data_IF_572041276926
#
_entry.id   IF_572041276926
#
_cell.length_a   1.000
_cell.length_b   1.000
_cell.length_c   1.000
_cell.angle_alpha   90.00
_cell.angle_beta   90.00
_cell.angle_gamma   90.00
#
_symmetry.space_group_name_H-M   'P 1'
#
loop_
_entity.id
_entity.type
_entity.pdbx_description
1 polymer ?
#
# COMPACT_ATOMS: atom_id res chain seq x y z
N UNK A 1 12.23 10.39 17.67
CA UNK A 1 11.14 9.29 17.68
C UNK A 1 11.34 8.23 16.93
N UNK A 2 11.11 6.97 17.64
CA UNK A 2 11.32 5.33 16.83
C UNK A 2 10.67 5.39 16.15
N UNK A 3 10.82 4.91 14.73
CA UNK A 3 10.20 4.66 13.39
C UNK A 3 10.47 2.71 13.62
N UNK A 4 9.45 2.31 13.81
CA UNK A 4 9.59 0.60 14.11
C UNK A 4 9.26 0.31 12.43
N UNK A 5 10.08 -0.67 11.69
CA UNK A 5 9.92 -1.07 10.04
C UNK A 5 10.25 -2.37 10.09
N UNK A 6 9.39 -2.72 9.09
CA UNK A 6 9.54 -4.30 8.63
C UNK A 6 10.42 -4.44 7.32
N UNK A 7 11.38 -4.80 7.53
CA UNK A 7 11.82 -5.04 5.85
C UNK A 7 12.14 -6.02 5.54
N UNK A 8 11.90 -6.19 4.16
CA UNK A 8 11.52 -7.33 3.09
C UNK A 8 12.41 -7.02 2.35
N UNK A 9 13.27 -8.08 1.34
CA UNK A 9 14.11 -8.22 0.67
C UNK A 9 14.56 -9.82 0.00
N UNK A 10 15.57 -9.40 -1.23
CA UNK A 10 15.63 -10.48 -1.65
C UNK A 10 17.22 -10.46 -1.91
N UNK A 11 18.08 -9.86 -1.08
CA UNK A 11 19.37 -9.91 -0.95
C UNK A 11 19.90 -9.08 -1.98
N UNK A 12 19.36 -8.36 -2.70
CA UNK A 12 19.94 -7.39 -3.83
C UNK A 12 19.17 -5.64 -4.11
N UNK A 13 17.87 -6.08 -3.35
CA UNK A 13 16.68 -5.08 -3.65
C UNK A 13 16.03 -5.22 -2.08
N UNK A 14 15.63 -3.59 -1.54
CA UNK A 14 14.91 -4.02 -0.37
C UNK A 14 13.69 -2.94 -0.55
N UNK A 15 12.41 -3.49 0.06
CA UNK A 15 11.56 -3.00 0.74
C UNK A 15 11.47 -2.56 2.35
N UNK A 16 11.07 -1.51 2.67
CA UNK A 16 11.38 -1.03 4.08
C UNK A 16 9.91 -0.64 4.34
N UNK A 17 9.02 -0.86 5.65
CA UNK A 17 8.11 -0.55 5.24
C UNK A 17 8.02 0.29 7.60
N UNK A 18 7.08 1.51 6.76
CA UNK A 18 6.58 1.69 8.81
C UNK A 18 5.91 1.65 8.86
N UNK A 19 5.75 0.49 10.31
CA UNK A 19 4.55 0.18 11.07
C UNK A 19 3.73 0.93 11.84
N UNK A 20 4.16 1.69 12.05
CA UNK A 20 3.46 3.03 12.82
C UNK A 20 2.83 4.28 11.67
N UNK A 21 3.26 4.04 10.59
CA UNK A 21 2.71 4.68 9.61
C UNK A 21 2.28 4.31 8.51
N UNK A 22 1.21 3.45 8.64
CA UNK A 22 0.21 2.82 7.87
C UNK A 22 0.72 3.41 6.31
N UNK A 23 1.31 2.65 5.00
CA UNK A 23 1.24 2.91 3.77
C UNK A 23 2.60 3.05 3.31
N UNK A 24 3.09 3.95 4.57
CA UNK A 24 4.49 4.09 4.29
C UNK A 24 5.57 3.67 3.97
N UNK A 25 6.57 3.41 3.23
CA UNK A 25 7.71 2.61 2.98
C UNK A 25 8.94 3.54 1.57
N UNK A 26 9.74 2.72 1.72
CA UNK A 26 11.07 3.23 1.37
C UNK A 26 11.53 2.50 0.49
N UNK A 27 12.44 2.22 -0.49
CA UNK A 27 13.15 1.51 -1.53
C UNK A 27 14.70 1.39 -1.93
N UNK A 28 15.18 0.78 -1.88
CA UNK A 28 16.89 0.74 -2.33
C UNK A 28 16.90 -0.70 -2.58
N UNK A 29 18.25 -0.68 -3.49
CA UNK A 29 19.31 -2.17 -3.26
C UNK A 29 20.13 -2.43 -2.19
N UNK A 30 19.67 -1.54 -0.93
CA UNK A 30 20.40 -2.41 0.11
C UNK A 30 19.66 -1.42 1.45
N UNK A 31 19.67 -2.08 2.49
CA UNK A 31 18.84 -1.86 3.27
C UNK A 31 19.31 -0.46 3.77
N UNK A 32 20.51 0.22 4.16
CA UNK A 32 21.27 1.17 4.08
C UNK A 32 20.53 2.51 3.25
N UNK A 33 20.47 2.22 1.71
CA UNK A 33 19.85 3.13 0.74
C UNK A 33 18.58 3.43 0.97
N UNK A 34 17.68 2.33 1.48
CA UNK A 34 16.19 2.85 1.78
C UNK A 34 15.73 3.41 3.75
N UNK A 35 16.72 3.18 4.45
CA UNK A 35 16.49 3.75 5.53
C UNK A 35 17.12 5.10 5.70
N UNK A 36 17.95 5.58 4.93
CA UNK A 36 18.61 7.15 4.37
C UNK A 36 17.38 7.59 4.00
N UNK A 37 15.93 7.33 3.14
CA UNK A 37 15.19 7.89 2.63
C UNK A 37 13.68 7.88 3.59
N UNK A 38 13.82 6.99 4.66
CA UNK A 38 12.96 7.21 5.39
C UNK A 38 12.28 8.30 6.11
N UNK A 39 13.44 9.00 6.34
CA UNK A 39 12.83 10.26 7.19
C UNK A 39 12.26 11.31 6.49
N UNK A 40 12.40 11.45 5.30
CA UNK A 40 12.08 12.16 4.07
C UNK A 40 10.70 11.32 3.77
N UNK A 41 10.72 10.03 3.75
CA UNK A 41 9.21 9.40 3.82
C UNK A 41 8.02 10.11 4.40
N UNK A 42 8.58 9.73 5.60
CA UNK A 42 7.68 9.94 6.81
C UNK A 42 7.26 11.59 7.20
N UNK A 43 8.48 12.35 6.52
CA UNK A 43 7.27 14.17 6.66
C UNK A 43 7.01 14.48 5.97
N UNK A 44 7.32 13.53 4.64
CA UNK A 44 6.38 13.62 3.22
C UNK A 44 4.70 13.14 3.84
N UNK A 45 4.62 11.81 4.61
CA UNK A 45 3.30 11.09 5.03
C UNK A 45 2.51 11.97 6.03
N UNK A 46 3.37 12.67 6.89
CA UNK A 46 3.27 13.56 7.86
C UNK A 46 2.02 15.05 6.98
N UNK A 47 3.21 15.20 6.58
CA UNK A 47 2.52 16.72 5.65
C UNK A 47 0.99 16.35 4.96
N UNK A 48 1.06 15.26 4.47
CA UNK A 48 -0.23 14.86 3.39
C UNK A 48 -1.28 14.31 4.48
N UNK A 49 -0.83 13.91 5.72
CA UNK A 49 -1.50 14.05 7.17
C UNK A 49 -2.20 14.86 7.57
N UNK A 50 -1.79 16.29 6.89
CA UNK A 50 -1.87 17.86 7.92
C UNK A 50 -1.55 17.53 9.19
N UNK A 51 -0.19 16.45 9.50
CA UNK A 51 0.16 17.11 10.72
C UNK A 51 1.88 17.64 10.54
N UNK A 52 2.37 17.89 11.73
CA UNK A 52 3.65 18.58 11.63
C UNK A 52 4.92 17.24 11.23
N UNK A 53 5.85 17.93 10.58
CA UNK A 53 7.09 17.03 10.18
C UNK A 53 7.84 16.52 11.58
N UNK A 54 8.42 15.70 11.79
CA UNK A 54 9.78 15.76 12.81
C UNK A 54 11.01 15.97 12.41
N UNK A 55 11.68 15.90 13.06
CA UNK A 55 13.08 16.72 13.12
C UNK A 55 14.08 15.84 13.04
N UNK A 56 13.45 14.31 14.02
CA UNK A 56 14.89 13.50 14.43
C UNK A 56 14.24 12.27 14.24
N UNK A 57 14.71 11.14 14.10
CA UNK A 57 13.86 9.73 13.63
C UNK A 57 14.98 8.60 13.84
N UNK A 58 14.94 7.72 14.96
CA UNK A 58 15.86 6.60 14.73
C UNK A 58 14.92 5.43 14.40
N UNK A 59 15.41 4.88 13.09
CA UNK A 59 14.93 3.37 12.57
C UNK A 59 15.33 2.13 13.22
N UNK A 60 13.98 1.21 13.55
CA UNK A 60 14.38 0.43 14.41
C UNK A 60 14.14 -0.86 13.20
N UNK A 61 14.48 -1.87 12.86
CA UNK A 61 14.04 -3.12 12.39
C UNK A 61 13.42 -3.65 13.26
N UNK A 62 12.43 -4.01 13.67
CA UNK A 62 11.45 -5.26 14.27
C UNK A 62 10.90 -6.60 13.48
N UNK A 63 11.07 -6.73 12.28
CA UNK A 63 10.64 -8.09 11.73
C UNK A 63 11.85 -7.58 10.16
N UNK A 64 12.39 -8.54 9.50
CA UNK A 64 12.66 -9.39 8.65
C UNK A 64 11.92 -10.60 7.75
N UNK A 65 11.67 -9.96 6.67
CA UNK A 65 11.21 -10.84 5.08
C UNK A 65 12.25 -10.94 4.44
N UNK A 66 13.15 -12.55 4.12
CA UNK A 66 13.93 -12.71 2.96
C UNK A 66 12.80 -13.36 2.07
N UNK A 67 12.69 -12.41 0.96
CA UNK A 67 11.92 -13.29 -0.49
C UNK A 67 12.59 -13.57 -1.63
N UNK A 68 11.94 -14.22 -2.32
CA UNK A 68 12.21 -14.90 -3.56
C UNK A 68 11.76 -13.41 -4.52
N UNK A 69 10.94 -12.66 -4.33
CA UNK A 69 10.07 -12.26 -5.44
C UNK A 69 10.68 -10.81 -5.92
N UNK A 70 10.37 -10.22 -6.94
CA UNK A 70 10.81 -9.46 -7.82
C UNK A 70 10.74 -7.72 -6.97
N UNK A 71 11.47 -8.14 -5.76
CA UNK A 71 11.32 -6.63 -4.85
C UNK A 71 11.50 -5.11 -5.98
N UNK A 72 12.77 -5.08 -6.63
CA UNK A 72 12.62 -4.27 -7.35
C UNK A 72 11.23 -3.55 -7.93
N UNK A 73 10.38 -4.79 -8.10
CA UNK A 73 9.35 -4.47 -9.19
C UNK A 73 7.98 -3.79 -7.94
N UNK A 74 8.21 -3.66 -6.39
CA UNK A 74 7.29 -3.84 -5.51
C UNK A 74 6.49 -4.76 -5.46
N UNK A 75 6.98 -6.09 -6.01
CA UNK A 75 6.59 -7.35 -5.95
C UNK A 75 6.80 -7.87 -4.21
N UNK A 76 5.92 -7.80 -3.66
CA UNK A 76 6.19 -8.15 -1.97
C UNK A 76 4.45 -9.13 -1.69
N UNK A 77 5.01 -10.30 -0.64
CA UNK A 77 4.15 -10.76 0.29
C UNK A 77 3.91 -10.60 1.21
N UNK A 78 5.02 -10.15 1.89
CA UNK A 78 5.12 -9.86 3.45
C UNK A 78 3.59 -9.76 3.69
N UNK A 79 2.93 -10.16 5.28
CA UNK A 79 2.43 -9.94 6.44
C UNK A 79 3.29 -9.54 7.48
N UNK A 80 3.36 -8.36 7.80
CA UNK A 80 3.00 -7.96 9.19
C UNK A 80 2.98 -8.78 10.65
N UNK A 81 4.10 -9.27 12.11
CA UNK A 81 2.97 -9.97 12.71
C UNK A 81 2.13 -8.77 13.47
N UNK A 82 2.30 -7.98 13.16
CA UNK A 82 0.88 -6.81 13.85
C UNK A 82 0.02 -6.45 13.07
N UNK A 83 0.20 -7.43 11.86
CA UNK A 83 -1.02 -7.44 11.21
C UNK A 83 -2.38 -8.90 10.92
N UNK A 84 -1.74 -9.23 11.65
CA UNK A 84 -2.26 -10.53 12.36
C UNK A 84 -3.66 -10.17 13.09
N UNK A 85 -2.70 -9.13 13.91
CA UNK A 85 -4.30 -8.90 15.13
C UNK A 85 -5.47 -8.30 14.50
N UNK A 86 -6.53 -8.52 15.41
CA UNK A 86 -8.03 -7.98 15.38
C UNK A 86 -7.88 -6.45 14.88
N UNK A 87 -9.14 -5.89 14.50
CA UNK A 87 -9.08 -4.13 14.68
C UNK A 87 -9.69 -3.82 15.17
N UNK A 88 -9.66 -2.48 16.57
CA UNK A 88 -10.65 -2.37 17.10
C UNK A 88 -11.45 -1.41 15.99
N UNK A 89 -12.43 -0.79 16.42
CA UNK A 89 -13.50 0.25 15.43
C UNK A 89 -12.88 1.37 15.15
N UNK A 90 -12.48 2.12 16.08
CA UNK A 90 -11.50 2.84 16.18
C UNK A 90 -10.55 3.29 14.95
N UNK A 91 -9.62 1.95 14.82
CA UNK A 91 -8.51 2.12 14.34
C UNK A 91 -9.06 1.49 13.00
N UNK A 92 -9.94 0.79 12.79
CA UNK A 92 -10.20 0.42 11.26
C UNK A 92 -11.14 1.93 10.60
N UNK A 93 -11.86 2.70 11.58
CA UNK A 93 -12.60 3.99 10.77
C UNK A 93 -11.05 4.97 10.42
N UNK A 94 -9.91 4.86 11.22
CA UNK A 94 -9.04 6.02 10.77
C UNK A 94 -8.08 5.48 9.67
N UNK A 95 -7.93 3.94 9.73
CA UNK A 95 -7.34 3.49 7.90
C UNK A 95 -8.48 3.64 6.76
N UNK A 96 -9.67 3.22 7.10
CA UNK A 96 -10.32 3.11 6.54
C UNK A 96 -10.87 4.49 5.77
N UNK A 97 -10.66 5.99 5.98
CA UNK A 97 -10.47 7.21 6.33
C UNK A 97 -9.01 7.50 5.14
N UNK A 98 -8.12 6.91 5.86
CA UNK A 98 -6.81 7.31 4.94
C UNK A 98 -6.76 6.27 3.69
N UNK A 99 -7.21 5.24 3.61
CA UNK A 99 -7.45 4.66 2.20
C UNK A 99 -8.44 5.31 1.91
N UNK A 100 -9.37 6.31 2.23
CA UNK A 100 -10.59 6.83 1.21
C UNK A 100 -9.86 8.53 1.01
N UNK A 101 -8.60 8.88 1.32
CA UNK A 101 -8.21 9.93 1.53
C UNK A 101 -7.47 9.66 -0.06
N UNK A 102 -6.20 8.47 0.33
CA UNK A 102 -5.67 8.38 -0.98
C UNK A 102 -5.79 8.03 -2.18
N UNK A 103 -7.28 7.00 -2.35
CA UNK A 103 -8.13 7.33 -3.45
C UNK A 103 -8.79 9.11 -4.22
N UNK A 104 -8.97 9.57 -3.21
CA UNK A 104 -9.37 11.07 -4.23
C UNK A 104 -8.70 11.72 -4.18
N UNK A 105 -7.16 11.78 -3.19
CA UNK A 105 -6.15 12.25 -3.53
C UNK A 105 -5.57 11.87 -4.93
N UNK A 106 -5.17 10.66 -5.35
CA UNK A 106 -5.24 10.41 -6.40
C UNK A 106 -5.76 10.32 -7.96
N UNK A 107 -7.11 10.30 -7.74
CA UNK A 107 -8.10 10.91 -8.61
C UNK A 107 -7.99 12.23 -8.97
N UNK A 108 -7.71 13.27 -7.47
CA UNK A 108 -7.35 14.90 -8.42
C UNK A 108 -6.65 14.75 -8.64
N UNK A 109 -4.94 14.22 -8.63
CA UNK A 109 -3.89 14.28 -9.39
C UNK A 109 -4.16 13.76 -10.61
N UNK A 110 -4.74 12.50 -10.80
CA UNK A 110 -4.92 12.31 -12.32
C UNK A 110 -6.02 13.48 -12.92
N UNK A 111 -6.89 13.57 -13.01
CA UNK A 111 -7.84 15.05 -12.96
C UNK A 111 -6.76 16.30 -13.63
N UNK A 112 -5.68 16.51 -12.72
CA UNK A 112 -4.72 17.56 -13.44
C UNK A 112 -3.82 17.56 -14.26
N UNK A 113 -3.79 15.86 -15.12
CA UNK A 113 -3.15 16.05 -16.07
C UNK A 113 -3.40 16.49 -16.88
N UNK A 114 -3.24 17.08 -17.91
CA UNK A 114 -3.42 17.36 -18.77
C UNK A 114 -3.30 16.92 -20.26
N UNK A 115 -2.67 16.70 -20.38
CA UNK A 115 -2.28 15.11 -21.46
C UNK A 115 -2.44 13.74 -20.62
N UNK A 116 -3.00 13.22 -20.50
CA UNK A 116 -3.23 11.68 -19.52
C UNK A 116 -2.51 10.51 -20.26
N UNK A 117 -2.30 10.64 -22.03
CA UNK A 117 -1.30 9.49 -22.79
C UNK A 117 -0.48 9.80 -23.17
N UNK A 118 -0.19 11.20 -22.81
CA UNK A 118 1.57 11.59 -22.79
C UNK A 118 2.64 10.44 -21.99
N UNK A 119 3.71 10.00 -22.39
CA UNK A 119 4.92 9.76 -21.65
C UNK A 119 6.25 9.94 -22.18
N UNK A 120 7.09 9.73 -21.44
CA UNK A 120 8.97 9.92 -22.07
C UNK A 120 9.20 8.56 -21.03
N UNK A 121 8.60 7.71 -20.03
CA UNK A 121 8.82 6.64 -19.82
C UNK A 121 9.67 5.49 -20.94
N UNK A 122 10.46 4.85 -20.39
CA UNK A 122 10.98 3.63 -21.11
C UNK A 122 10.33 2.70 -20.96
N UNK A 123 9.89 1.65 -22.02
CA UNK A 123 9.06 0.37 -21.74
C UNK A 123 9.85 -0.30 -21.37
N UNK A 124 9.04 -1.19 -19.96
CA UNK A 124 9.61 -2.32 -19.21
C UNK A 124 8.67 -3.30 -19.13
N UNK A 125 8.60 -4.24 -18.28
CA UNK A 125 7.96 -5.16 -18.20
C UNK A 125 8.57 -5.85 -17.05
N UNK A 126 7.56 -6.45 -16.53
CA UNK A 126 7.88 -6.95 -15.20
C UNK A 126 7.03 -8.33 -15.08
N UNK A 127 6.95 -8.87 -14.06
CA UNK A 127 6.06 -10.42 -13.47
C UNK A 127 4.78 -10.09 -13.73
N UNK A 128 4.49 -8.79 -13.39
CA UNK A 128 2.60 -8.71 -13.93
C UNK A 128 2.83 -7.83 -14.95
N UNK A 129 3.57 -8.15 -16.24
CA UNK A 129 3.68 -7.61 -17.62
C UNK A 129 4.12 -6.36 -17.78
N UNK A 130 3.14 -5.57 -18.94
CA UNK A 130 3.68 -3.94 -19.27
C UNK A 130 3.56 -3.21 -18.29
N UNK A 131 4.81 -2.58 -17.77
CA UNK A 131 5.08 -1.21 -16.04
C UNK A 131 3.59 0.28 -17.25
N UNK A 132 3.17 0.27 -16.59
CA UNK A 132 2.06 1.35 -16.29
C UNK A 132 3.08 2.55 -17.19
N UNK A 133 3.14 3.21 -18.20
CA UNK A 133 3.83 4.22 -18.63
C UNK A 133 3.20 5.35 -18.60
N UNK A 134 1.88 5.84 -18.97
CA UNK A 134 1.12 6.94 -18.73
C UNK A 134 0.14 7.32 -17.80
N UNK A 135 -0.17 8.25 -17.18
CA UNK A 135 -1.24 8.99 -16.44
C UNK A 135 -2.51 7.90 -16.58
N UNK A 136 -2.58 7.96 -17.78
CA UNK A 136 -4.53 6.82 -17.97
C UNK A 136 -4.03 5.43 -17.48
N UNK A 137 -2.77 4.82 -17.84
CA UNK A 137 -2.17 3.43 -18.20
C UNK A 137 -2.34 3.31 -15.99
N UNK A 138 -1.39 4.36 -15.55
CA UNK A 138 -1.21 4.13 -14.34
C UNK A 138 -2.56 3.65 -13.01
N UNK A 139 -3.41 5.33 -13.43
CA UNK A 139 -4.91 5.15 -13.07
C UNK A 139 -5.41 3.96 -13.00
N UNK A 140 -5.65 3.51 -14.49
CA UNK A 140 -6.65 2.38 -14.50
C UNK A 140 -5.84 0.67 -13.90
N UNK A 141 -4.95 0.97 -14.02
CA UNK A 141 -4.08 -0.19 -12.91
C UNK A 141 -4.06 0.26 -11.43
N UNK A 142 -3.98 1.09 -10.90
CA UNK A 142 -4.18 1.56 -9.64
C UNK A 142 -5.77 1.37 -9.32
N UNK A 143 -6.52 1.62 -10.12
CA UNK A 143 -8.09 1.25 -10.09
C UNK A 143 -8.37 -0.06 -9.82
N UNK A 144 -7.77 -0.71 -10.58
CA UNK A 144 -8.33 -2.34 -10.65
C UNK A 144 -7.57 -3.09 -9.29
N UNK A 145 -6.58 -2.46 -9.16
CA UNK A 145 -6.27 -2.82 -7.83
C UNK A 145 -6.81 -3.20 -6.70
N UNK A 146 -8.00 -2.29 -6.29
CA UNK A 146 -9.11 -2.55 -5.59
C UNK A 146 -9.50 -3.62 -5.31
N UNK A 147 -10.36 -4.21 -6.55
CA UNK A 147 -11.26 -5.67 -6.71
C UNK A 147 -10.06 -6.74 -6.19
N UNK A 148 -8.83 -6.49 -6.92
CA UNK A 148 -8.18 -7.57 -6.54
C UNK A 148 -7.68 -7.50 -4.66
N UNK A 149 -7.36 -6.68 -3.92
CA UNK A 149 -7.03 -6.20 -2.86
C UNK A 149 -8.09 -6.71 -1.76
N UNK A 150 -9.60 -6.48 -2.40
CA UNK A 150 -10.54 -6.82 -1.74
C UNK A 150 -10.96 -8.23 -1.88
N UNK A 151 -10.63 -8.88 -3.49
CA UNK A 151 -11.08 -10.40 -3.32
C UNK A 151 -9.91 -11.25 -2.41
N UNK A 152 -8.65 -10.55 -2.63
CA UNK A 152 -7.74 -11.85 -1.41
C UNK A 152 -7.84 -11.88 -0.01
N UNK A 153 -9.49 -10.92 0.67
CA UNK A 153 -9.76 -11.02 1.65
C UNK A 153 -11.25 -11.37 1.74
N UNK A 154 -11.84 -11.99 0.58
CA UNK A 154 -12.80 -12.30 0.39
C UNK A 154 -14.30 -11.63 0.21
N UNK A 155 -13.71 -10.49 -0.06
CA UNK A 155 -14.90 -9.14 -0.24
C UNK A 155 -15.02 -8.73 -1.48
N UNK A 156 -16.64 -9.04 -2.24
CA UNK A 156 -16.80 -8.51 -3.45
C UNK A 156 -17.18 -7.32 -3.76
N UNK A 157 -15.90 -7.07 -4.83
CA UNK A 157 -15.91 -5.19 -5.40
C UNK A 157 -16.22 -5.34 -6.48
N UNK A 158 -16.36 -4.34 -7.24
CA UNK A 158 -16.63 -4.02 -8.36
C UNK A 158 -15.24 -2.64 -8.88
N UNK A 159 -15.11 -2.27 -10.07
CA UNK A 159 -14.46 -1.39 -10.89
C UNK A 159 -15.31 -0.13 -11.11
N UNK A 160 -16.83 -0.09 -11.24
CA UNK A 160 -17.33 0.83 -11.65
C UNK A 160 -16.82 2.16 -11.12
N UNK A 161 -17.04 3.00 -12.23
CA UNK A 161 -16.64 4.94 -11.99
C UNK A 161 -15.50 4.65 -11.39
N UNK A 162 -14.85 6.10 -10.78
CA UNK A 162 -13.87 6.18 -10.75
C UNK A 162 -13.17 5.65 -9.47
N UNK A 163 -12.11 5.56 -8.88
CA UNK A 163 -11.36 4.84 -7.54
C UNK A 163 -11.44 5.25 -6.73
N UNK A 164 -12.17 6.51 -6.36
CA UNK A 164 -12.76 6.47 -5.04
C UNK A 164 -14.16 5.97 -4.40
N UNK A 165 -14.95 5.96 -5.79
CA UNK A 165 -16.36 5.28 -6.04
C UNK A 165 -16.09 3.68 -5.55
N UNK A 166 -15.62 3.32 -6.23
CA UNK A 166 -14.77 1.27 -6.29
C UNK A 166 -14.51 1.38 -4.64
N UNK A 167 -13.20 2.41 -4.21
CA UNK A 167 -12.92 1.77 -2.80
C UNK A 167 -13.96 1.80 -1.46
N UNK A 168 -14.63 2.70 -1.87
CA UNK A 168 -15.46 3.14 -0.95
C UNK A 168 -17.08 2.15 -0.94
N UNK A 169 -17.06 1.68 -2.35
CA UNK A 169 -18.49 0.26 -2.16
C UNK A 169 -17.70 -0.93 -1.81
N UNK A 170 -16.45 -1.33 -2.20
CA UNK A 170 -15.80 -2.35 -1.46
C UNK A 170 -15.76 -2.52 0.27
N UNK A 171 -15.31 -1.26 0.47
CA UNK A 171 -15.84 -1.11 2.18
C UNK A 171 -16.91 -1.05 2.33
N UNK A 172 -17.65 -0.68 1.67
CA UNK A 172 -19.56 -0.95 2.04
C UNK A 172 -19.88 -2.54 2.07
N UNK A 173 -19.33 -2.91 1.17
CA UNK A 173 -19.30 -4.67 0.85
C UNK A 173 -18.64 -5.55 2.33
N UNK A 174 -17.69 -5.07 2.41
CA UNK A 174 -16.72 -5.40 3.41
C UNK A 174 -17.67 -5.74 5.11
N UNK A 175 -18.21 -3.82 4.87
CA UNK A 175 -19.05 -3.85 6.53
C UNK A 175 -19.95 -4.68 6.40
N UNK A 176 -20.73 -5.16 5.65
CA UNK A 176 -22.00 -6.14 5.02
C UNK A 176 -21.31 -7.58 6.30
N UNK A 177 -19.88 -7.51 6.26
CA UNK A 177 -19.65 -9.17 7.38
C UNK A 177 -19.56 -8.50 8.66
N UNK A 178 -20.65 -8.98 9.64
CA UNK A 178 -20.38 -8.70 11.10
C UNK A 178 -19.14 -8.59 11.50
N UNK A 179 -18.24 -9.77 11.02
CA UNK A 179 -17.16 -10.47 11.97
C UNK A 179 -15.83 -9.56 11.35
N UNK A 180 -15.40 -8.73 10.09
CA UNK A 180 -15.09 -8.35 9.61
C UNK A 180 -13.07 -7.48 10.57
N UNK A 181 -13.87 -6.84 11.37
CA UNK A 181 -12.80 -6.44 12.65
C UNK A 181 -12.36 -7.20 13.22
N UNK A 182 -12.41 -9.23 13.39
CA UNK A 182 -11.81 -10.00 13.27
C UNK A 182 -10.44 -10.32 12.90
N UNK A 183 -10.28 -9.51 11.32
CA UNK A 183 -8.95 -9.43 10.57
C UNK A 183 -8.91 -10.75 10.16
N UNK A 184 -9.41 -11.58 9.75
CA UNK A 184 -9.00 -13.26 9.72
C UNK A 184 -7.69 -13.63 8.59
N UNK A 185 -6.79 -13.62 8.65
CA UNK A 185 -5.64 -13.78 8.15
C UNK A 185 -6.06 -15.16 6.86
N UNK A 186 -5.96 -15.02 6.13
CA UNK A 186 -6.34 -15.78 4.55
C UNK A 186 -5.42 -16.10 3.77
N UNK A 187 -5.54 -17.09 2.83
CA UNK A 187 -4.32 -17.45 2.16
C UNK A 187 -5.20 -16.51 0.53
N UNK A 188 -4.24 -15.88 -0.23
CA UNK A 188 -4.97 -15.43 -1.11
C UNK A 188 -4.47 -16.01 -2.76
N UNK A 189 -4.58 -15.52 -3.99
CA UNK A 189 -4.77 -16.51 -5.14
C UNK A 189 -3.54 -16.99 -5.56
N UNK A 190 -2.78 -16.22 -4.68
CA UNK A 190 -1.02 -16.43 -5.15
C UNK A 190 -0.46 -17.38 -3.91
N UNK A 191 -1.02 -17.73 -3.02
CA UNK A 191 -1.07 -18.26 -1.38
C UNK A 191 -0.34 -17.93 -0.76
N UNK A 192 -0.03 -16.28 -1.05
CA UNK A 192 0.46 -15.18 -0.04
C UNK A 192 -0.81 -15.44 1.27
N UNK A 193 0.02 -14.85 2.61
CA UNK A 193 -1.13 -14.30 3.43
C UNK A 193 -1.56 -12.89 3.26
N UNK A 194 -3.01 -12.99 3.41
CA UNK A 194 -3.48 -11.59 3.57
C UNK A 194 -4.73 -11.23 5.25
N UNK A 195 -4.65 -9.92 4.89
CA UNK A 195 -5.58 -9.49 6.06
C UNK A 195 -5.61 -8.28 6.10
N UNK A 196 -7.28 -7.68 6.91
CA UNK A 196 -7.96 -6.47 6.36
C UNK A 196 -6.73 -5.58 6.64
N UNK A 197 -5.70 -5.43 7.93
CA UNK A 197 -4.41 -4.72 7.87
C UNK A 197 -3.87 -4.72 6.70
N UNK A 198 -3.19 -5.46 5.95
CA UNK A 198 -2.57 -6.03 4.87
C UNK A 198 -3.09 -5.19 3.66
N UNK A 199 -4.59 -5.21 3.62
CA UNK A 199 -4.95 -4.14 2.28
C UNK A 199 -5.24 -3.14 2.66
N UNK A 200 -5.35 -2.70 3.70
CA UNK A 200 -5.50 -0.89 4.53
C UNK A 200 -4.21 -0.72 3.89
N UNK A 201 -3.26 -1.29 4.38
CA UNK A 201 -1.66 -1.05 3.94
C UNK A 201 -1.48 -0.81 2.30
N UNK A 202 -1.95 -1.63 1.56
CA UNK A 202 -1.82 -1.21 0.16
C UNK A 202 -2.81 -0.66 -0.37
N UNK A 203 -3.69 -0.12 -0.04
CA UNK A 203 -4.41 1.03 -0.51
C UNK A 203 -3.60 2.52 -0.58
#
# INVERSE_FOLDING_TARGET
MTINCVWEHNGRDTLLYAVDFVGAYTRGETLEAAVRKMQAEICSYLKWCGKKAVTSMDIVIIEEKVSELAICDADSDVLFESEKAPLTAEEYIKLKALALKSAQDFLALYDSVPDKNATAAPERKTFYGQVPRTANEMYEHTKNVNTYYFAEIAVDADHDGNIYECRKRGFESLESNPDFLQNTVRKGSYGEDWSLRKVLRRF
#
